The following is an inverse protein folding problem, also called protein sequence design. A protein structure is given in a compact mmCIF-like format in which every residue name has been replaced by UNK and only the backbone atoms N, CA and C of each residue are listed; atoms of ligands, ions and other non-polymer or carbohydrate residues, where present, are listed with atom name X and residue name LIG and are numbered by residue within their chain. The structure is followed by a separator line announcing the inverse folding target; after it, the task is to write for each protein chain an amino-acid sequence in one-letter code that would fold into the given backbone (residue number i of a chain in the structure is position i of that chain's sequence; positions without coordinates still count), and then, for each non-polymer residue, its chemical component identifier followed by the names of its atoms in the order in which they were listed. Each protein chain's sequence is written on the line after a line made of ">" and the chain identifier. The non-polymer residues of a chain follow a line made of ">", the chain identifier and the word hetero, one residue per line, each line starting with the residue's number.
data_IF_878238914272
#
_entry.id   IF_878238914272
#
_cell.length_a   1.000
_cell.length_b   1.000
_cell.length_c   1.000
_cell.angle_alpha   90.00
_cell.angle_beta   90.00
_cell.angle_gamma   90.00
#
_symmetry.space_group_name_H-M   'P 1'
#
loop_
_entity.id
_entity.type
_entity.pdbx_description
1 polymer ?
#
# COMPACT_ATOMS: atom_id res chain seq x y z
N UNK A 1 9.22 -18.02 13.29
CA UNK A 1 10.25 -16.98 13.63
C UNK A 1 10.23 -15.25 13.89
N UNK A 2 9.44 -14.95 12.71
CA UNK A 2 8.92 -13.51 13.07
C UNK A 2 7.57 -13.18 13.54
N UNK A 3 6.95 -14.47 13.14
CA UNK A 3 5.15 -13.40 13.48
C UNK A 3 5.17 -14.07 15.13
N UNK A 4 6.12 -15.25 15.97
CA UNK A 4 6.06 -15.09 17.54
C UNK A 4 7.24 -13.84 17.43
N UNK A 5 8.03 -13.61 16.87
CA UNK A 5 8.24 -12.22 17.47
C UNK A 5 7.83 -11.21 17.76
N UNK A 6 6.74 -10.77 16.58
CA UNK A 6 6.15 -9.54 16.59
C UNK A 6 4.83 -10.04 17.93
N UNK A 7 4.38 -11.26 17.99
CA UNK A 7 3.37 -11.43 19.02
C UNK A 7 4.36 -11.27 20.37
N UNK A 8 5.59 -11.48 20.50
CA UNK A 8 5.76 -11.48 21.71
C UNK A 8 6.02 -9.72 22.21
N UNK A 9 6.20 -8.91 21.40
CA UNK A 9 6.38 -7.54 21.38
C UNK A 9 4.94 -6.67 21.24
N UNK A 10 3.92 -7.37 21.68
CA UNK A 10 2.35 -7.11 20.66
C UNK A 10 2.30 -6.24 19.81
N UNK A 11 3.26 -6.26 18.62
CA UNK A 11 2.97 -5.51 17.44
C UNK A 11 2.13 -6.29 16.17
N UNK A 12 1.73 -5.51 16.13
CA UNK A 12 0.23 -6.16 14.54
C UNK A 12 1.23 -7.23 13.30
N UNK A 13 1.44 -8.36 13.18
CA UNK A 13 1.71 -9.10 12.41
C UNK A 13 1.71 -8.32 10.76
N UNK A 14 2.85 -8.64 10.25
CA UNK A 14 3.02 -7.93 8.63
C UNK A 14 2.27 -7.74 7.89
N UNK A 15 1.31 -9.16 7.71
CA UNK A 15 0.51 -9.76 6.81
C UNK A 15 -0.60 -8.39 6.66
N UNK A 16 -0.77 -7.84 8.07
CA UNK A 16 -2.47 -6.99 8.42
C UNK A 16 -1.55 -6.13 8.15
N UNK A 17 -0.50 -4.89 7.74
CA UNK A 17 -0.03 -4.32 7.32
C UNK A 17 -0.41 -3.83 6.01
N UNK A 18 0.17 -4.95 4.78
CA UNK A 18 -0.40 -5.19 3.24
C UNK A 18 -1.59 -4.96 3.12
N UNK A 19 -2.37 -5.89 4.56
CA UNK A 19 -4.30 -5.54 4.55
C UNK A 19 -4.31 -4.49 4.26
N UNK A 20 -4.32 -3.39 5.45
CA UNK A 20 -4.95 -2.09 5.78
C UNK A 20 -4.22 -1.21 4.68
N UNK A 21 -2.93 -1.33 4.11
CA UNK A 21 -2.40 -0.33 2.75
C UNK A 21 -3.74 -1.10 1.93
N UNK A 22 -4.02 -1.79 1.57
CA UNK A 22 -5.11 -1.90 0.15
C UNK A 22 -6.28 -1.47 0.94
N UNK A 23 -6.86 -1.34 1.79
CA UNK A 23 -8.14 -1.24 1.84
C UNK A 23 -8.27 0.16 2.20
N UNK A 24 -6.99 0.95 2.47
CA UNK A 24 -7.08 2.65 2.66
C UNK A 24 -6.48 2.82 1.29
N UNK A 25 -5.98 2.81 0.54
CA UNK A 25 -5.54 3.00 -0.83
C UNK A 25 -6.66 2.81 -1.81
N UNK A 26 -7.65 1.91 -1.62
CA UNK A 26 -8.99 1.63 -2.60
C UNK A 26 -10.12 2.41 -1.55
N UNK A 27 -10.17 2.87 -0.65
CA UNK A 27 -11.23 3.73 0.18
C UNK A 27 -11.49 4.64 -0.80
N UNK A 28 -12.63 5.33 -0.35
CA UNK A 28 -13.62 6.09 -0.99
C UNK A 28 -13.09 7.72 -0.88
N UNK A 29 -11.99 7.64 0.05
CA UNK A 29 -11.40 8.71 0.26
C UNK A 29 -10.19 9.01 -0.89
N UNK A 30 -9.16 7.93 -0.75
CA UNK A 30 -7.94 8.28 -1.70
C UNK A 30 -8.21 7.73 -2.81
N UNK A 31 -9.88 6.47 -3.73
CA UNK A 31 -10.20 6.03 -4.55
C UNK A 31 -9.07 5.97 -5.53
N UNK A 32 -8.11 5.12 -5.48
CA UNK A 32 -7.13 4.52 -6.04
C UNK A 32 -7.96 3.20 -6.50
N UNK A 33 -7.77 2.82 -8.14
CA UNK A 33 -8.16 1.73 -8.18
C UNK A 33 -7.69 0.12 -8.26
N UNK A 34 -8.50 -0.15 -7.48
CA UNK A 34 -7.78 -2.11 -7.08
C UNK A 34 -6.78 -2.85 -7.75
N UNK A 35 -6.91 -2.66 -9.27
CA UNK A 35 -6.07 -2.88 -9.89
C UNK A 35 -4.47 -2.37 -10.00
N UNK A 36 -4.35 -1.14 -9.55
CA UNK A 36 -3.51 -0.17 -9.21
C UNK A 36 -2.90 -0.80 -8.05
N UNK A 37 -3.73 -0.21 -6.65
CA UNK A 37 -3.25 -0.99 -5.21
C UNK A 37 -2.69 -2.59 -5.58
N UNK A 38 -3.16 -3.37 -5.97
CA UNK A 38 -3.04 -4.53 -6.23
C UNK A 38 -1.24 -4.73 -7.15
N UNK A 39 -0.98 -3.69 -7.87
CA UNK A 39 0.14 -3.66 -8.79
C UNK A 39 1.29 -2.75 -7.80
N UNK A 40 0.84 -1.83 -7.26
CA UNK A 40 1.87 -1.59 -6.23
C UNK A 40 2.46 -2.00 -5.00
N UNK A 41 1.13 -2.85 -4.64
CA UNK A 41 1.52 -4.37 -3.84
C UNK A 41 1.90 -5.64 -4.56
N UNK A 42 2.09 -5.57 -5.50
CA UNK A 42 2.94 -6.61 -6.25
C UNK A 42 2.15 -8.31 -6.44
N UNK A 43 0.90 -7.73 -6.47
CA UNK A 43 -0.18 -9.04 -6.18
C UNK A 43 -0.51 -9.08 -7.65
N UNK A 44 -0.39 -8.76 -9.21
CA UNK A 44 -0.31 -8.34 -10.28
C UNK A 44 0.58 -10.14 -10.54
N UNK A 45 -0.16 -10.76 -11.25
CA UNK A 45 1.14 -12.15 -12.05
C UNK A 45 2.06 -11.32 -12.89
N UNK A 46 2.83 -11.95 -12.81
CA UNK A 46 4.52 -11.45 -13.38
C UNK A 46 4.24 -11.83 -15.37
N UNK A 47 3.66 -12.58 -15.32
CA UNK A 47 3.13 -12.89 -16.87
C UNK A 47 2.58 -11.39 -17.83
N UNK A 48 1.67 -10.59 -17.06
CA UNK A 48 1.11 -9.67 -17.73
C UNK A 48 2.18 -8.94 -19.15
N UNK A 49 1.55 -8.94 -20.48
CA UNK A 49 2.23 -7.85 -21.35
C UNK A 49 2.40 -6.65 -21.30
N UNK A 50 3.88 -6.45 -21.80
CA UNK A 50 4.62 -4.91 -21.15
C UNK A 50 3.67 -3.97 -21.60
N UNK A 51 2.51 -3.84 -22.50
CA UNK A 51 1.97 -2.66 -22.70
C UNK A 51 0.95 -2.52 -21.66
N UNK A 52 0.39 -3.69 -20.58
CA UNK A 52 -0.39 -3.70 -19.58
C UNK A 52 0.75 -3.18 -18.38
N UNK A 53 1.72 -3.54 -18.25
CA UNK A 53 2.04 -3.56 -17.23
C UNK A 53 2.97 -2.16 -17.03
N UNK A 54 3.09 -1.09 -18.66
CA UNK A 54 3.68 0.33 -18.61
C UNK A 54 2.38 1.12 -17.85
N UNK A 55 0.98 0.24 -18.31
CA UNK A 55 -0.33 1.22 -18.15
C UNK A 55 -0.10 1.22 -16.48
N UNK A 56 -0.15 -0.23 -15.64
CA UNK A 56 -0.25 0.05 -14.58
C UNK A 56 0.81 0.90 -13.71
N UNK A 57 2.01 0.89 -14.44
CA UNK A 57 3.24 1.74 -13.86
C UNK A 57 2.80 2.92 -13.96
N UNK A 58 2.29 3.49 -14.93
CA UNK A 58 1.70 5.38 -15.24
C UNK A 58 0.77 4.94 -13.60
N UNK A 59 -0.28 4.54 -13.84
CA UNK A 59 -1.55 4.79 -13.66
C UNK A 59 -0.60 4.77 -11.90
N UNK A 60 0.04 3.59 -11.34
CA UNK A 60 0.52 3.83 -9.86
C UNK A 60 1.38 5.29 -9.40
N UNK A 61 1.99 5.51 -10.45
CA UNK A 61 2.80 6.96 -10.27
C UNK A 61 2.27 8.03 -10.23
N UNK A 62 1.05 7.88 -10.42
CA UNK A 62 -0.03 8.69 -10.60
C UNK A 62 -0.99 9.24 -9.32
N UNK A 63 -1.23 7.51 -9.26
CA UNK A 63 -2.25 7.56 -7.71
C UNK A 63 -1.42 7.49 -6.86
N UNK A 64 -0.22 6.99 -6.50
CA UNK A 64 0.57 7.01 -5.40
C UNK A 64 1.10 7.76 -4.41
N UNK A 65 0.61 9.10 -5.08
CA UNK A 65 0.82 10.48 -4.23
C UNK A 65 -0.34 10.59 -3.05
N UNK A 66 -1.45 10.33 -3.27
CA UNK A 66 -2.47 10.51 -2.63
C UNK A 66 -2.13 9.39 -1.59
N UNK A 67 -1.55 8.36 -1.33
CA UNK A 67 -1.54 7.51 -0.28
C UNK A 67 0.00 7.86 0.51
N UNK A 68 0.89 8.62 -0.56
CA UNK A 68 1.57 9.33 0.40
C UNK A 68 1.50 10.27 1.18
N UNK A 69 0.65 11.24 0.94
CA UNK A 69 -0.02 12.22 1.79
C UNK A 69 -0.60 11.68 2.74
N UNK A 70 -1.38 10.51 2.72
CA UNK A 70 -2.33 10.23 3.83
C UNK A 70 -1.00 9.65 4.99
N UNK A 71 0.00 9.05 4.41
CA UNK A 71 0.98 8.54 5.49
C UNK A 71 1.68 9.32 6.09
N UNK A 72 1.96 10.74 5.65
CA UNK A 72 2.50 11.97 5.69
C UNK A 72 1.57 12.68 6.62
N UNK A 73 0.20 12.85 6.53
CA UNK A 73 -0.82 13.31 7.94
C UNK A 73 -0.91 12.25 9.00
N UNK A 74 -0.81 10.70 9.06
CA UNK A 74 -0.76 9.70 9.99
C UNK A 74 0.41 10.23 10.47
N UNK A 75 1.51 10.24 10.08
CA UNK A 75 3.05 11.01 10.97
C UNK A 75 3.18 11.85 11.63
N UNK A 76 2.12 13.34 11.21
CA UNK A 76 1.92 14.06 11.68
C UNK A 76 1.32 14.12 12.89
N UNK A 77 -0.20 13.20 12.39
CA UNK A 77 -0.90 13.28 14.01
C UNK A 77 0.03 12.25 15.15
N UNK A 78 0.51 11.66 14.71
CA UNK A 78 1.24 10.42 15.44
C UNK A 78 2.73 11.29 16.39
N UNK A 79 2.81 12.81 15.95
CA UNK A 79 3.86 13.30 16.35
C UNK A 79 5.40 12.94 15.95
N UNK A 80 5.35 11.73 14.92
CA UNK A 80 6.32 11.22 14.67
C UNK A 80 7.31 11.73 13.12
N UNK A 81 7.17 13.28 12.81
CA UNK A 81 7.50 13.99 11.75
C UNK A 81 8.86 14.12 12.40
N UNK A 82 9.84 13.70 11.50
CA UNK A 82 11.36 14.90 11.74
C UNK A 82 11.42 15.99 11.10
#
# INVERSE_FOLDING_TARGET
>A
YIAYWFRKHDFTRPKYIRKFVNDTMTSEKLNIPESVADFIQGRVPKSIGAKHYMQLKRKADQYYPRYAEYITELRRKAGILA
#
